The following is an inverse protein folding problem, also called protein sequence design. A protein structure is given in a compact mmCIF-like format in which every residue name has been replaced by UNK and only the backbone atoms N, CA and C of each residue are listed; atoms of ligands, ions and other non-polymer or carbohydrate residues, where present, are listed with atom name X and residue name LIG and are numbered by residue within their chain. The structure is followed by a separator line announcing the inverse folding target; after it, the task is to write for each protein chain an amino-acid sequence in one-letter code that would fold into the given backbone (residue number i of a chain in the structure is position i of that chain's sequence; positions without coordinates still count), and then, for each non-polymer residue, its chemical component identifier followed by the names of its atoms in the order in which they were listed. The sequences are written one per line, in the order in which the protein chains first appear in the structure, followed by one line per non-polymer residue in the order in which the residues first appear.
data_IF_242689267436
#
_entry.id   IF_242689267436
#
_cell.length_a   1.000
_cell.length_b   1.000
_cell.length_c   1.000
_cell.angle_alpha   90.00
_cell.angle_beta   90.00
_cell.angle_gamma   90.00
#
_symmetry.space_group_name_H-M   'P 1'
#
loop_
_entity.id
_entity.type
_entity.pdbx_description
1 polymer ?
#
# COMPACT_ATOMS: atom_id res chain seq x y z
N UNK A 1 16.33 -24.04 -32.46
CA UNK A 1 15.64 -22.98 -32.16
C UNK A 1 16.04 -21.98 -32.47
N UNK A 2 15.93 -20.28 -33.10
CA UNK A 2 16.43 -19.11 -32.67
C UNK A 2 16.04 -18.13 -32.10
N UNK A 3 16.79 -17.96 -30.54
CA UNK A 3 16.17 -17.40 -29.49
C UNK A 3 15.64 -15.72 -29.58
N UNK A 4 16.05 -15.15 -30.42
CA UNK A 4 15.66 -13.68 -31.09
C UNK A 4 14.79 -14.06 -32.07
N UNK A 5 13.99 -14.88 -32.76
CA UNK A 5 12.35 -15.17 -33.03
C UNK A 5 11.26 -15.22 -31.88
N UNK A 6 11.97 -16.02 -30.75
CA UNK A 6 11.15 -16.34 -29.44
C UNK A 6 10.70 -15.21 -28.59
N UNK A 7 11.82 -13.74 -28.44
CA UNK A 7 11.36 -12.87 -27.62
C UNK A 7 10.52 -12.10 -28.38
N UNK A 8 11.31 -11.73 -29.67
CA UNK A 8 10.64 -10.52 -30.63
C UNK A 8 9.24 -11.11 -30.66
N UNK A 9 8.59 -12.58 -30.55
CA UNK A 9 7.32 -12.70 -30.89
C UNK A 9 6.80 -12.50 -29.14
N UNK A 10 7.23 -13.11 -27.91
CA UNK A 10 6.90 -12.57 -26.90
C UNK A 10 6.32 -11.13 -26.60
N UNK A 11 7.43 -9.85 -27.15
CA UNK A 11 7.18 -8.34 -27.25
C UNK A 11 6.28 -8.20 -27.81
N UNK A 12 6.07 -8.59 -29.31
CA UNK A 12 4.64 -8.51 -30.35
C UNK A 12 3.57 -8.98 -29.29
N UNK A 13 3.71 -9.92 -28.65
CA UNK A 13 2.15 -10.88 -28.08
C UNK A 13 1.77 -9.85 -26.73
N UNK A 14 3.04 -9.08 -25.66
CA UNK A 14 2.49 -8.09 -24.81
C UNK A 14 2.14 -7.15 -25.40
N UNK A 15 2.68 -6.37 -26.50
CA UNK A 15 2.07 -5.13 -27.32
C UNK A 15 0.92 -5.52 -27.50
N UNK A 16 0.30 -6.38 -28.16
CA UNK A 16 -1.10 -6.99 -28.70
C UNK A 16 -2.07 -6.93 -27.15
N UNK A 17 -1.15 -7.40 -26.04
CA UNK A 17 -2.17 -7.31 -24.76
C UNK A 17 -2.31 -5.49 -24.50
N UNK A 18 -1.14 -5.14 -24.57
CA UNK A 18 -1.17 -3.60 -23.89
C UNK A 18 -2.76 -3.13 -24.74
N UNK A 19 -2.61 -3.46 -26.16
CA UNK A 19 -3.99 -2.65 -26.93
C UNK A 19 -4.79 -2.85 -26.81
N UNK A 20 -5.14 -4.35 -26.19
CA UNK A 20 -6.20 -4.82 -25.87
C UNK A 20 -6.84 -4.53 -24.97
N UNK A 21 -6.02 -4.12 -23.75
CA UNK A 21 -6.68 -3.68 -22.27
C UNK A 21 -6.81 -1.84 -22.98
N UNK A 22 -6.46 -1.15 -23.32
CA UNK A 22 -6.22 0.34 -23.42
C UNK A 22 -7.05 0.32 -24.86
N UNK A 23 -8.02 -0.21 -25.17
CA UNK A 23 -8.47 0.38 -26.99
C UNK A 23 -8.75 1.75 -26.72
N UNK A 24 -9.05 2.82 -27.90
CA UNK A 24 -8.98 4.08 -28.31
C UNK A 24 -10.57 4.61 -28.02
N UNK A 25 -11.40 3.71 -27.78
CA UNK A 25 -12.77 3.92 -27.11
C UNK A 25 -13.02 3.24 -25.79
N UNK A 26 -12.20 3.16 -24.86
CA UNK A 26 -12.22 2.95 -23.87
C UNK A 26 -12.56 4.04 -22.91
N UNK A 27 -13.02 4.87 -22.95
CA UNK A 27 -13.73 6.01 -22.23
C UNK A 27 -15.29 5.53 -22.86
N UNK A 28 -15.50 5.57 -23.78
CA UNK A 28 -16.96 5.40 -24.56
C UNK A 28 -17.69 3.95 -24.09
N UNK A 29 -16.88 2.97 -24.22
CA UNK A 29 -17.09 1.99 -23.28
C UNK A 29 -17.59 1.47 -21.88
N UNK A 30 -16.65 2.74 -21.56
CA UNK A 30 -16.73 2.87 -20.29
C UNK A 30 -17.96 3.61 -19.59
N UNK A 31 -18.51 4.69 -20.31
CA UNK A 31 -19.59 5.43 -20.26
C UNK A 31 -21.01 4.37 -20.84
N UNK A 32 -20.95 3.63 -21.93
CA UNK A 32 -22.12 3.30 -22.14
C UNK A 32 -22.43 1.59 -21.43
N UNK A 33 -21.43 1.55 -20.67
CA UNK A 33 -21.62 -0.33 -19.62
C UNK A 33 -21.47 0.29 -17.96
N UNK A 34 -21.31 1.38 -17.75
CA UNK A 34 -20.99 1.33 -16.83
C UNK A 34 -22.67 2.33 -16.07
N UNK A 35 -23.01 3.06 -17.09
CA UNK A 35 -24.24 3.72 -16.52
C UNK A 35 -24.00 4.70 -15.90
N UNK A 36 -22.63 5.07 -15.47
CA UNK A 36 -21.94 6.17 -14.89
C UNK A 36 -22.20 7.31 -15.70
N UNK A 37 -22.80 8.54 -15.38
CA UNK A 37 -23.29 9.69 -15.54
C UNK A 37 -21.93 11.39 -15.28
N UNK A 38 -22.23 12.13 -15.83
CA UNK A 38 -20.83 13.16 -15.44
C UNK A 38 -21.51 13.91 -14.15
N UNK A 39 -22.61 13.51 -13.95
CA UNK A 39 -23.51 13.75 -12.37
C UNK A 39 -22.97 13.17 -11.16
N UNK A 40 -22.19 11.91 -11.69
CA UNK A 40 -22.37 10.84 -10.16
C UNK A 40 -20.64 11.65 -9.50
N UNK A 41 -20.16 12.66 -10.42
CA UNK A 41 -18.53 12.72 -10.32
C UNK A 41 -18.95 14.40 -8.70
N UNK A 42 -18.02 13.67 -8.02
CA UNK A 42 -18.50 15.13 -6.76
C UNK A 42 -17.20 15.48 -7.12
N UNK A 43 -17.16 16.79 -7.45
CA UNK A 43 -16.28 17.67 -7.23
C UNK A 43 -15.95 17.78 -5.60
N UNK A 44 -14.44 18.07 -5.83
CA UNK A 44 -13.71 18.53 -4.30
C UNK A 44 -13.03 19.86 -4.70
N UNK A 45 -13.25 20.06 -3.22
CA UNK A 45 -12.30 21.50 -2.71
C UNK A 45 -10.73 21.60 -2.14
N UNK A 46 -10.02 22.09 -2.66
CA UNK A 46 -8.87 21.83 -1.97
C UNK A 46 -8.41 22.90 -0.56
N UNK A 47 -9.90 22.58 -0.09
CA UNK A 47 -10.06 23.06 1.22
C UNK A 47 -10.41 22.70 2.44
N UNK A 48 -9.08 21.54 3.12
CA UNK A 48 -8.81 20.67 4.16
C UNK A 48 -9.19 21.05 5.04
N UNK A 49 -9.99 20.75 6.45
CA UNK A 49 -10.09 20.96 7.69
C UNK A 49 -9.46 19.80 7.99
N UNK A 50 -8.88 20.37 9.05
CA UNK A 50 -7.91 19.33 10.18
C UNK A 50 -7.07 18.76 10.03
N UNK A 51 -6.20 18.00 10.29
CA UNK A 51 -4.58 17.31 10.00
C UNK A 51 -5.08 16.31 9.19
N UNK A 52 -3.73 15.85 8.33
CA UNK A 52 -4.15 14.91 7.61
C UNK A 52 -2.71 13.92 7.37
N UNK A 53 -2.97 12.60 8.41
CA UNK A 53 -2.20 12.02 8.90
C UNK A 53 -2.00 10.51 7.35
N UNK A 54 -0.96 10.17 7.69
CA UNK A 54 -0.57 9.32 6.10
C UNK A 54 0.27 8.09 7.08
N UNK A 55 0.11 6.74 6.57
CA UNK A 55 1.11 5.52 6.93
C UNK A 55 1.36 4.98 5.65
N UNK A 56 2.23 4.50 6.09
CA UNK A 56 3.36 3.67 5.08
C UNK A 56 4.34 2.71 5.80
N UNK A 57 4.98 1.93 5.10
CA UNK A 57 5.37 0.74 5.58
C UNK A 57 6.59 -0.28 4.61
N UNK A 58 7.99 -0.11 4.84
CA UNK A 58 8.70 -0.79 4.39
C UNK A 58 9.37 -2.12 5.22
N UNK A 59 9.99 -2.96 4.20
CA UNK A 59 10.32 -3.92 4.17
C UNK A 59 11.49 -4.55 3.25
N UNK A 60 13.00 -4.96 3.27
CA UNK A 60 14.03 -5.58 2.82
C UNK A 60 14.04 -6.83 3.58
N UNK A 61 14.66 -8.06 2.24
CA UNK A 61 15.22 -9.12 2.97
C UNK A 61 16.66 -8.49 3.18
N UNK A 62 17.50 -9.11 3.78
CA UNK A 62 18.72 -8.59 4.50
C UNK A 62 19.72 -9.62 4.27
N UNK A 63 19.28 -11.26 4.74
CA UNK A 63 19.94 -12.52 3.97
C UNK A 63 19.12 -13.57 3.72
N UNK A 64 19.41 -14.24 3.22
CA UNK A 64 18.64 -15.52 2.89
C UNK A 64 19.71 -17.06 3.00
N UNK A 65 19.14 -17.88 3.41
CA UNK A 65 19.70 -18.81 3.45
C UNK A 65 18.70 -19.96 2.93
N UNK A 66 19.18 -21.03 2.38
CA UNK A 66 18.47 -22.34 2.05
C UNK A 66 17.48 -22.46 3.27
N UNK A 67 17.75 -22.34 4.83
CA UNK A 67 17.27 -22.46 5.63
C UNK A 67 15.75 -21.84 6.48
N UNK A 68 16.69 -20.16 6.57
CA UNK A 68 15.51 -19.55 7.18
C UNK A 68 16.15 -17.74 6.13
N UNK A 69 15.40 -17.22 6.45
CA UNK A 69 15.79 -15.35 6.13
C UNK A 69 15.35 -15.03 6.99
N UNK A 70 16.23 -13.60 6.94
CA UNK A 70 16.43 -12.25 7.85
C UNK A 70 15.94 -11.11 6.93
N UNK A 71 14.51 -10.73 7.43
CA UNK A 71 14.12 -9.30 6.70
C UNK A 71 14.47 -8.19 7.77
N UNK A 72 14.44 -6.75 7.23
CA UNK A 72 13.84 -5.86 8.01
C UNK A 72 12.88 -5.41 7.55
N UNK A 73 12.44 -4.68 9.04
CA UNK A 73 10.91 -4.16 8.66
C UNK A 73 10.39 -3.16 9.32
N UNK A 74 9.82 -1.95 9.13
CA UNK A 74 9.19 -0.74 9.84
C UNK A 74 8.28 0.14 9.14
N UNK A 75 7.46 0.50 9.87
CA UNK A 75 6.18 1.53 9.53
C UNK A 75 6.60 3.15 9.68
N UNK A 76 6.19 4.67 9.18
CA UNK A 76 6.05 5.28 9.83
C UNK A 76 4.72 5.98 9.45
N UNK A 77 4.38 6.54 10.40
CA UNK A 77 2.78 7.67 10.48
C UNK A 77 3.66 9.41 10.05
N UNK A 78 3.10 10.09 8.77
CA UNK A 78 3.64 11.45 8.60
C UNK A 78 2.09 12.13 9.01
N UNK A 79 2.35 13.36 9.36
CA UNK A 79 0.65 13.91 9.89
C UNK A 79 1.61 15.23 9.41
N UNK A 80 0.54 15.88 8.64
CA UNK A 80 0.60 17.69 8.70
C UNK A 80 -1.13 18.41 9.18
N UNK A 81 -0.60 19.37 8.93
CA UNK A 81 -1.82 20.53 9.42
C UNK A 81 -0.94 22.27 8.57
N UNK A 82 -1.80 22.84 7.94
CA UNK A 82 -1.81 23.71 7.55
C UNK A 82 -0.49 24.14 6.43
N UNK A 83 -0.19 22.48 5.42
CA UNK A 83 1.26 22.73 4.87
C UNK A 83 2.03 22.41 5.45
N UNK A 84 2.65 22.23 6.96
CA UNK A 84 3.34 21.85 7.82
C UNK A 84 3.04 20.66 8.38
N UNK A 85 4.60 19.67 8.34
CA UNK A 85 4.64 18.68 9.39
C UNK A 85 4.36 18.86 10.60
N UNK A 86 3.24 18.30 11.44
CA UNK A 86 2.64 18.15 13.03
C UNK A 86 3.74 16.87 13.42
N UNK A 87 3.88 16.14 12.75
CA UNK A 87 4.86 15.05 13.92
C UNK A 87 5.23 14.12 11.95
N UNK A 88 6.17 13.62 12.83
CA UNK A 88 6.69 12.08 12.27
C UNK A 88 7.17 11.35 12.75
N UNK A 89 6.07 9.86 13.18
CA UNK A 89 6.49 9.01 14.10
C UNK A 89 7.18 7.61 13.51
N UNK A 90 8.28 6.65 13.39
CA UNK A 90 8.21 5.46 12.97
C UNK A 90 8.45 4.60 14.12
N UNK A 91 8.10 3.57 13.60
CA UNK A 91 8.45 2.57 14.66
C UNK A 91 9.85 1.65 14.38
N UNK A 92 10.34 1.23 15.90
CA UNK A 92 11.32 0.90 15.69
C UNK A 92 11.70 -0.52 14.87
N UNK A 93 12.93 -0.51 14.35
CA UNK A 93 13.03 -1.13 13.23
C UNK A 93 13.14 -2.79 13.66
N UNK A 94 12.42 -3.83 13.42
CA UNK A 94 12.52 -5.22 13.71
C UNK A 94 12.81 -6.25 12.51
N UNK A 95 13.79 -6.87 13.35
CA UNK A 95 14.80 -7.41 12.17
C UNK A 95 13.82 -9.09 12.41
N UNK A 96 13.17 -9.50 11.24
CA UNK A 96 12.32 -10.74 11.93
C UNK A 96 12.94 -11.47 10.70
N UNK A 97 13.58 -12.85 11.20
CA UNK A 97 13.60 -14.37 11.26
C UNK A 97 12.50 -15.39 10.66
N UNK A 98 12.77 -15.10 9.44
CA UNK A 98 11.98 -16.12 8.78
C UNK A 98 12.24 -17.37 8.58
N UNK A 99 11.37 -18.71 8.84
CA UNK A 99 11.59 -20.35 8.72
C UNK A 99 10.42 -21.05 8.91
N UNK A 100 10.88 -22.15 8.23
CA UNK A 100 9.70 -23.59 8.10
C UNK A 100 9.33 -23.54 8.97
N UNK A 101 9.12 -23.31 10.44
CA UNK A 101 9.01 -24.11 11.75
C UNK A 101 8.19 -23.26 13.18
N UNK A 102 7.20 -23.82 13.65
CA UNK A 102 6.66 -23.39 14.85
C UNK A 102 7.59 -22.33 15.62
N UNK A 103 8.17 -22.03 15.44
CA UNK A 103 9.27 -21.13 16.39
C UNK A 103 8.90 -19.38 15.97
N UNK A 104 8.35 -19.65 14.05
CA UNK A 104 7.88 -18.37 13.49
C UNK A 104 6.39 -18.32 13.81
N UNK A 105 6.00 -18.87 13.76
CA UNK A 105 4.54 -18.92 14.35
C UNK A 105 4.42 -18.28 15.46
N UNK A 106 5.05 -18.84 16.84
CA UNK A 106 5.26 -18.71 18.13
C UNK A 106 6.14 -16.96 18.19
N UNK A 107 6.99 -16.72 17.10
CA UNK A 107 7.44 -15.68 17.30
C UNK A 107 6.08 -14.09 16.93
N UNK A 108 5.95 -14.75 15.64
CA UNK A 108 4.65 -13.73 15.29
C UNK A 108 3.33 -13.59 16.12
N UNK A 109 3.19 -14.85 16.80
CA UNK A 109 1.65 -14.91 17.46
C UNK A 109 2.22 -13.69 19.17
N UNK A 110 3.62 -13.70 19.40
CA UNK A 110 4.30 -13.14 20.35
C UNK A 110 3.91 -11.58 20.05
N UNK A 111 4.43 -11.15 18.96
CA UNK A 111 4.60 -9.98 18.50
C UNK A 111 3.63 -9.24 18.09
N UNK A 112 2.59 -10.19 17.57
CA UNK A 112 1.58 -9.56 17.37
C UNK A 112 0.58 -9.27 18.94
N UNK A 113 0.64 -10.16 19.90
CA UNK A 113 0.04 -9.76 21.56
C UNK A 113 1.01 -8.94 22.24
N UNK A 114 2.12 -8.77 21.80
CA UNK A 114 2.90 -7.54 22.23
C UNK A 114 2.17 -6.07 21.87
N UNK A 115 2.01 -5.85 20.65
CA UNK A 115 1.38 -4.64 19.99
C UNK A 115 -0.60 -4.87 19.69
N UNK A 116 -1.05 -5.55 19.91
CA UNK A 116 -2.32 -5.75 19.99
C UNK A 116 -3.19 -6.16 21.13
N UNK A 117 -2.83 -6.98 22.15
CA UNK A 117 -2.86 -7.35 23.21
C UNK A 117 -3.59 -8.50 22.87
N UNK A 118 -3.70 -9.32 22.14
CA UNK A 118 -4.49 -10.46 21.51
C UNK A 118 -3.85 -10.92 20.68
N UNK A 119 -4.35 -12.44 20.77
CA UNK A 119 -3.72 -13.25 19.33
C UNK A 119 -3.87 -13.32 18.18
N UNK A 120 -3.68 -13.93 16.88
CA UNK A 120 -3.85 -13.54 15.90
C UNK A 120 -4.76 -14.33 15.58
N UNK A 121 -5.85 -14.13 14.83
CA UNK A 121 -7.00 -15.34 14.53
C UNK A 121 -6.30 -15.89 13.64
N UNK A 122 -5.18 -16.11 12.84
CA UNK A 122 -5.12 -17.18 12.12
C UNK A 122 -3.51 -16.81 11.97
N UNK A 123 -2.83 -18.14 12.54
CA UNK A 123 -0.77 -18.30 12.41
C UNK A 123 -0.51 -18.06 10.94
N UNK A 124 0.90 -16.93 11.22
CA UNK A 124 1.16 -16.35 9.90
C UNK A 124 2.10 -18.20 9.38
N UNK A 125 2.16 -18.61 8.17
CA UNK A 125 2.94 -19.67 7.80
C UNK A 125 4.28 -18.93 6.86
N UNK A 126 5.13 -19.95 7.14
CA UNK A 126 6.20 -19.20 6.58
C UNK A 126 7.02 -19.95 5.11
N UNK A 127 6.07 -20.34 4.45
CA UNK A 127 5.77 -20.82 3.00
C UNK A 127 6.41 -20.15 1.92
N UNK A 128 6.57 -18.80 1.59
CA UNK A 128 6.96 -17.89 1.36
C UNK A 128 7.45 -16.60 2.00
N UNK A 129 8.74 -16.38 2.09
CA UNK A 129 9.46 -15.46 3.16
C UNK A 129 8.77 -13.98 2.63
N UNK A 130 8.74 -13.90 1.49
CA UNK A 130 8.58 -12.58 1.15
C UNK A 130 7.04 -11.90 1.66
N UNK A 131 6.35 -13.00 1.54
CA UNK A 131 4.79 -13.23 2.20
C UNK A 131 4.68 -12.70 3.06
N UNK A 132 5.15 -13.24 3.93
CA UNK A 132 5.39 -13.54 5.52
C UNK A 132 6.09 -12.13 5.92
N UNK A 133 6.98 -11.70 5.34
CA UNK A 133 7.50 -10.36 5.62
C UNK A 133 6.29 -9.26 5.46
N UNK A 134 6.13 -9.39 4.07
CA UNK A 134 4.58 -8.25 4.10
C UNK A 134 3.38 -8.28 4.86
N UNK A 135 3.00 -9.53 5.50
CA UNK A 135 2.57 -9.44 6.72
C UNK A 135 2.72 -8.80 7.70
N UNK A 136 4.25 -9.27 8.50
CA UNK A 136 4.66 -8.69 8.86
C UNK A 136 4.77 -7.06 9.18
N UNK A 137 5.00 -6.40 7.92
CA UNK A 137 5.27 -5.20 7.42
C UNK A 137 3.66 -4.30 7.91
N UNK A 138 2.95 -5.15 6.98
CA UNK A 138 0.91 -4.76 7.21
C UNK A 138 0.76 -4.87 8.88
N UNK A 139 1.17 -5.12 9.83
CA UNK A 139 0.88 -5.44 11.07
C UNK A 139 1.88 -4.07 12.01
N UNK A 140 3.16 -3.51 11.47
CA UNK A 140 3.36 -2.88 11.80
C UNK A 140 3.38 -1.53 11.07
N UNK A 141 2.01 -1.20 9.86
CA UNK A 141 1.57 -0.28 9.94
C UNK A 141 0.06 0.10 10.51
N UNK A 142 -0.21 -0.76 10.63
CA UNK A 142 -1.48 -1.18 11.89
C UNK A 142 -1.54 -0.50 13.48
N UNK A 143 0.26 -0.59 13.78
CA UNK A 143 0.33 -0.04 14.49
C UNK A 143 0.40 0.80 14.62
N UNK A 144 1.72 1.56 14.07
CA UNK A 144 1.62 3.13 13.17
C UNK A 144 0.14 3.66 13.43
N UNK A 145 -0.56 3.09 13.00
CA UNK A 145 -2.19 3.75 12.40
C UNK A 145 -2.83 3.99 13.81
N UNK A 146 -2.76 2.87 14.93
CA UNK A 146 -3.41 3.06 16.02
C UNK A 146 -2.45 4.00 16.78
N UNK A 147 -1.46 4.15 16.66
CA UNK A 147 -0.87 5.43 17.74
C UNK A 147 -0.87 6.52 17.17
N UNK A 148 -1.24 6.68 16.06
CA UNK A 148 -1.76 7.65 15.30
C UNK A 148 -3.04 8.49 15.53
N UNK A 149 -4.32 7.68 16.00
CA UNK A 149 -5.39 7.51 16.31
C UNK A 149 -5.53 8.23 17.52
N UNK A 150 -4.51 8.04 18.20
CA UNK A 150 -4.34 8.59 19.58
C UNK A 150 -4.05 10.20 19.27
N UNK A 151 -3.67 10.66 18.75
CA UNK A 151 -2.80 12.22 18.47
C UNK A 151 -3.60 13.20 17.25
N UNK A 152 -4.88 12.13 17.00
CA UNK A 152 -5.68 13.03 15.75
C UNK A 152 -7.41 13.10 16.17
N UNK A 153 -7.87 14.46 16.18
CA UNK A 153 -9.13 14.66 16.73
C UNK A 153 -10.15 14.92 15.57
N UNK A 154 -11.45 14.86 16.11
CA UNK A 154 -12.64 14.67 15.16
C UNK A 154 -12.23 15.39 14.10
N UNK A 155 -12.73 15.44 12.61
CA UNK A 155 -12.54 16.16 11.55
C UNK A 155 -10.95 16.08 10.89
N UNK A 156 -9.89 15.35 11.76
CA UNK A 156 -8.59 14.91 10.72
C UNK A 156 -9.29 13.48 9.94
N UNK A 157 -7.97 13.31 9.13
CA UNK A 157 -8.35 12.46 8.08
C UNK A 157 -7.28 11.42 8.53
N UNK A 158 -6.82 9.92 8.61
CA UNK A 158 -6.08 8.90 8.68
C UNK A 158 -5.66 8.45 7.49
N UNK A 159 -5.26 8.30 6.42
CA UNK A 159 -4.60 7.59 5.07
C UNK A 159 -4.00 6.53 5.51
N UNK A 160 -4.07 5.14 4.90
CA UNK A 160 -2.96 4.23 4.45
C UNK A 160 -2.54 3.67 3.34
N UNK A 161 -1.46 3.92 3.03
CA UNK A 161 -0.96 3.40 1.51
C UNK A 161 -1.23 1.87 1.01
N UNK A 162 -2.43 2.37 0.44
CA UNK A 162 -3.14 0.54 -0.28
C UNK A 162 -4.67 0.88 0.28
N UNK A 163 -4.98 -0.50 0.10
CA UNK A 163 -6.73 -0.53 -0.07
C UNK A 163 -7.21 -0.84 1.45
N UNK A 164 -7.85 -0.65 1.98
CA UNK A 164 -9.18 -0.90 3.22
C UNK A 164 -9.17 -2.14 3.02
N UNK A 165 -8.19 -3.36 3.00
CA UNK A 165 -7.89 -4.62 2.72
C UNK A 165 -6.46 -5.17 3.42
N UNK A 166 -7.24 -6.10 4.19
CA UNK A 166 -5.32 -6.88 4.63
C UNK A 166 -5.32 -8.05 4.08
N UNK A 167 -3.84 -8.23 3.59
CA UNK A 167 -3.05 -9.24 3.16
C UNK A 167 -2.91 -10.45 3.55
N UNK A 168 -3.72 -10.67 5.10
CA UNK A 168 -3.63 -11.67 5.70
C UNK A 168 -4.65 -11.97 6.91
N UNK A 169 -5.62 -13.12 7.36
CA UNK A 169 -6.69 -13.00 8.14
C UNK A 169 -6.26 -12.48 9.62
N UNK A 170 -5.41 -12.37 9.82
CA UNK A 170 -4.48 -12.28 11.10
C UNK A 170 -5.05 -10.74 11.47
N UNK A 171 -5.37 -9.33 10.53
CA UNK A 171 -5.39 -8.83 10.96
C UNK A 171 -6.32 -7.62 10.52
N UNK A 172 -7.79 -8.87 10.31
CA UNK A 172 -9.31 -8.71 9.73
C UNK A 172 -9.74 -7.72 11.23
N UNK A 173 -9.47 -8.41 12.20
CA UNK A 173 -10.22 -7.70 13.31
C UNK A 173 -9.41 -6.27 13.56
N UNK A 174 -7.94 -6.30 13.34
CA UNK A 174 -7.14 -5.19 13.31
C UNK A 174 -7.83 -3.96 12.97
N UNK A 175 -8.25 -3.73 11.82
CA UNK A 175 -8.64 -3.28 10.29
C UNK A 175 -9.97 -3.15 10.92
N UNK A 176 -10.60 -3.79 11.47
CA UNK A 176 -12.39 -3.15 11.61
C UNK A 176 -12.15 -2.28 12.85
N UNK A 177 -11.38 -2.89 14.13
CA UNK A 177 -11.44 -2.36 15.55
C UNK A 177 -10.60 -0.92 15.43
N UNK A 178 -10.14 -0.77 14.20
CA UNK A 178 -9.01 0.67 13.85
C UNK A 178 -10.46 1.56 12.65
N UNK A 179 -11.31 0.81 12.05
CA UNK A 179 -12.23 1.67 11.60
C UNK A 179 -13.43 1.58 12.89
N UNK A 180 -14.09 1.47 13.49
CA UNK A 180 -14.50 1.52 14.43
C UNK A 180 -14.22 2.61 15.76
N UNK A 181 -13.19 2.12 15.81
CA UNK A 181 -12.46 3.38 16.52
C UNK A 181 -12.25 5.24 15.82
N UNK A 182 -11.60 4.98 14.78
CA UNK A 182 -12.18 6.22 14.19
C UNK A 182 -13.08 6.91 14.13
N UNK A 183 -14.17 5.92 13.35
CA UNK A 183 -15.59 6.55 13.19
C UNK A 183 -16.01 6.97 14.59
N UNK A 184 -15.92 6.30 15.61
CA UNK A 184 -16.46 6.61 16.91
C UNK A 184 -15.52 8.14 17.28
N UNK A 185 -14.36 8.32 17.24
CA UNK A 185 -13.52 9.64 16.98
C UNK A 185 -13.86 10.55 16.27
N UNK A 186 -14.73 10.50 15.21
CA UNK A 186 -15.06 11.52 14.26
C UNK A 186 -14.26 12.11 13.05
N UNK A 187 -13.10 10.71 13.22
CA UNK A 187 -11.45 10.80 12.57
C UNK A 187 -12.00 10.07 11.10
N UNK A 188 -11.90 10.92 9.99
CA UNK A 188 -12.08 9.86 8.67
C UNK A 188 -11.00 9.17 8.32
N UNK A 189 -11.16 8.03 7.49
CA UNK A 189 -10.28 6.81 7.39
C UNK A 189 -10.76 6.57 5.82
N UNK A 190 -9.05 6.67 4.97
CA UNK A 190 -9.20 5.52 4.08
C UNK A 190 -7.76 5.70 3.26
N UNK A 191 -7.77 4.44 2.93
CA UNK A 191 -6.91 3.54 1.96
C UNK A 191 -6.82 4.23 0.25
N UNK A 192 -4.98 4.74 0.00
CA UNK A 192 -4.75 4.76 -0.74
C UNK A 192 -4.09 4.28 -2.01
N UNK A 193 -4.42 3.63 -3.39
CA UNK A 193 -3.90 3.03 -4.12
C UNK A 193 -2.83 3.74 -5.17
N UNK A 194 -1.45 3.70 -5.00
CA UNK A 194 -0.60 4.13 -5.80
C UNK A 194 -0.79 3.24 -7.03
N UNK A 195 -0.92 2.08 -7.02
CA UNK A 195 -1.02 1.21 -8.20
C UNK A 195 -2.16 -0.08 -7.49
N UNK A 196 -3.13 -0.22 -8.78
CA UNK A 196 -4.13 -0.95 -8.60
C UNK A 196 -4.42 -2.14 -9.62
N UNK A 197 -4.90 -3.22 -9.38
CA UNK A 197 -5.04 -4.94 -10.55
C UNK A 197 -6.60 -4.50 -10.54
N UNK A 198 -7.31 -3.08 -10.22
CA UNK A 198 -8.66 -3.42 -10.22
C UNK A 198 -9.14 -3.17 -11.59
N UNK A 199 -9.87 -3.88 -12.55
CA UNK A 199 -10.30 -4.13 -13.70
C UNK A 199 -11.77 -4.19 -13.81
N UNK A 200 -12.40 -3.84 -14.61
CA UNK A 200 -13.66 -3.77 -15.14
C UNK A 200 -14.44 -4.05 -16.72
N UNK A 201 -15.36 -4.95 -16.99
CA UNK A 201 -15.78 -4.47 -18.16
C UNK A 201 -14.90 -6.38 -19.13
N UNK A 202 -14.64 -7.04 -18.17
CA UNK A 202 -13.39 -8.12 -18.57
C UNK A 202 -12.07 -8.01 -18.67
N UNK A 203 -11.86 -6.93 -17.75
CA UNK A 203 -10.05 -7.11 -17.59
C UNK A 203 -9.77 -5.88 -18.13
N UNK A 204 -10.47 -4.63 -18.24
CA UNK A 204 -9.74 -3.18 -18.58
C UNK A 204 -9.72 -2.55 -17.19
N UNK A 205 -8.37 -1.59 -17.47
CA UNK A 205 -7.76 -1.12 -15.97
C UNK A 205 -9.14 0.25 -15.38
N UNK A 206 -9.40 -0.48 -14.47
CA UNK A 206 -10.64 0.50 -14.36
C UNK A 206 -10.42 2.21 -13.62
N UNK A 207 -9.08 2.36 -13.30
CA UNK A 207 -8.59 3.89 -12.99
C UNK A 207 -8.26 4.86 -14.44
N UNK A 208 -7.77 4.31 -15.39
CA UNK A 208 -7.33 4.64 -16.77
C UNK A 208 -8.96 4.74 -17.46
N UNK A 209 -9.71 3.58 -17.49
CA UNK A 209 -10.93 4.50 -18.01
C UNK A 209 -11.72 5.29 -16.96
N UNK A 210 -12.14 5.50 -16.35
CA UNK A 210 -12.46 6.29 -15.46
C UNK A 210 -11.67 7.73 -15.57
N UNK A 211 -10.50 7.95 -15.53
CA UNK A 211 -9.57 9.13 -15.64
C UNK A 211 -9.72 9.21 -17.15
N UNK A 212 -10.32 8.88 -17.96
CA UNK A 212 -10.49 8.86 -19.66
C UNK A 212 -11.51 9.08 -19.83
N UNK A 213 -12.43 8.47 -18.98
CA UNK A 213 -14.19 9.65 -19.30
C UNK A 213 -14.24 10.71 -18.88
N UNK A 214 -13.43 10.63 -17.54
CA UNK A 214 -13.69 12.37 -16.96
C UNK A 214 -13.14 13.42 -18.00
N UNK A 215 -11.94 13.34 -18.47
CA UNK A 215 -10.96 13.99 -19.23
C UNK A 215 -12.24 14.27 -20.77
N UNK A 216 -12.54 13.27 -21.02
CA UNK A 216 -13.33 13.51 -22.98
C UNK A 216 -14.88 14.30 -22.07
N UNK A 217 -15.05 13.63 -20.88
CA UNK A 217 -16.19 14.69 -20.26
C UNK A 217 -16.13 15.98 -20.25
N UNK A 218 -15.04 16.66 -19.99
CA UNK A 218 -14.72 17.98 -19.79
C UNK A 218 -14.64 17.89 -17.84
N UNK A 219 -14.49 17.23 -17.27
CA UNK A 219 -14.60 17.09 -15.57
C UNK A 219 -13.09 17.54 -15.32
N UNK A 220 -12.74 19.07 -14.38
CA UNK A 220 -11.88 19.01 -13.97
C UNK A 220 -11.66 18.94 -12.67
N UNK A 221 -10.43 18.18 -12.46
CA UNK A 221 -9.80 17.54 -10.69
C UNK A 221 -9.91 19.13 -10.02
N UNK A 222 -10.30 19.41 -9.05
CA UNK A 222 -10.45 17.74 -8.17
C UNK A 222 -11.48 17.19 -7.63
N UNK A 223 -11.92 15.74 -8.13
CA UNK A 223 -12.69 15.21 -8.45
C UNK A 223 -12.52 13.93 -7.69
N UNK A 224 -13.63 12.88 -7.21
CA UNK A 224 -14.16 11.42 -6.70
C UNK A 224 -14.89 10.94 -7.56
N UNK A 225 -15.20 9.91 -7.71
CA UNK A 225 -16.28 8.79 -8.74
C UNK A 225 -16.53 7.33 -7.55
N UNK A 226 -17.43 7.24 -7.29
CA UNK A 226 -17.70 5.65 -6.62
C UNK A 226 -17.69 5.02 -7.76
N UNK A 227 -17.76 3.97 -7.25
CA UNK A 227 -17.36 2.61 -8.16
C UNK A 227 -18.07 1.58 -7.51
N UNK A 228 -19.41 0.90 -8.50
CA UNK A 228 -20.36 0.27 -7.93
C UNK A 228 -19.27 -1.26 -7.65
N UNK A 229 -19.64 -1.83 -7.22
CA UNK A 229 -18.62 -3.28 -6.91
C UNK A 229 -19.00 -3.95 -7.68
N UNK A 230 -20.50 -4.49 -8.37
CA UNK A 230 -20.58 -5.09 -9.61
C UNK A 230 -20.02 -4.40 -11.23
N UNK A 231 -19.47 -3.45 -10.91
CA UNK A 231 -19.02 -3.26 -12.41
C UNK A 231 -17.63 -3.61 -12.20
N UNK A 232 -16.66 -4.20 -10.83
CA UNK A 232 -15.67 -4.77 -11.17
C UNK A 232 -15.93 -6.27 -11.45
N UNK A 233 -14.29 -6.49 -12.20
CA UNK A 233 -14.30 -7.81 -12.51
C UNK A 233 -13.94 -9.11 -11.65
N UNK A 234 -13.27 -8.39 -10.33
CA UNK A 234 -12.56 -8.79 -9.48
C UNK A 234 -13.43 -8.36 -8.07
N UNK A 235 -14.48 -9.75 -7.67
CA UNK A 235 -14.52 -9.19 -6.42
C UNK A 235 -13.88 -9.85 -5.30
N UNK A 236 -13.17 -8.65 -4.90
CA UNK A 236 -12.39 -9.19 -3.27
C UNK A 236 -13.34 -10.19 -2.62
N UNK A 237 -12.45 -11.53 -1.90
CA UNK A 237 -13.35 -12.12 -0.59
C UNK A 237 -13.85 -10.94 0.12
N UNK A 238 -15.25 -10.90 0.11
CA UNK A 238 -16.25 -10.04 0.65
C UNK A 238 -15.70 -10.02 2.25
N UNK A 239 -15.47 -11.01 2.97
CA UNK A 239 -15.40 -10.90 4.10
C UNK A 239 -13.63 -10.20 4.60
N UNK A 240 -12.78 -9.94 3.47
CA UNK A 240 -11.55 -8.98 3.55
C UNK A 240 -11.77 -7.28 3.57
N UNK A 241 -12.61 -7.27 2.64
CA UNK A 241 -12.83 -5.57 2.00
C UNK A 241 -13.91 -5.00 3.37
N UNK A 242 -12.83 -3.84 3.71
CA UNK A 242 -14.12 -3.12 4.36
C UNK A 242 -13.96 -1.38 4.02
N UNK A 243 -13.31 -1.31 2.34
CA UNK A 243 -13.80 -0.11 1.95
C UNK A 243 -14.61 0.02 0.77
N UNK A 244 -15.49 0.84 0.90
CA UNK A 244 -16.39 0.87 -0.84
C UNK A 244 -15.08 1.53 -1.75
N UNK A 245 -15.37 1.32 -2.89
CA UNK A 245 -13.97 1.63 -4.10
C UNK A 245 -14.79 3.13 -4.61
N UNK A 246 -13.58 3.88 -4.82
CA UNK A 246 -13.70 4.97 -5.69
C UNK A 246 -12.36 5.01 -6.24
N UNK A 247 -12.97 6.27 -7.16
CA UNK A 247 -11.77 6.58 -8.30
C UNK A 247 -11.76 8.30 -7.95
N UNK A 248 -10.59 9.14 -7.98
CA UNK A 248 -10.53 10.48 -7.83
C UNK A 248 -8.90 10.58 -8.64
N UNK A 249 -9.30 12.05 -8.85
CA UNK A 249 -7.66 12.62 -9.19
C UNK A 249 -7.76 13.84 -8.43
N UNK A 250 -6.61 14.35 -7.16
CA UNK A 250 -6.28 15.10 -6.92
C UNK A 250 -6.35 16.50 -7.70
N UNK A 251 -5.15 16.53 -8.57
CA UNK A 251 -4.56 17.88 -8.88
C UNK A 251 -4.76 17.77 -10.55
N UNK A 252 -4.76 18.95 -10.88
CA UNK A 252 -4.96 18.78 -12.38
C UNK A 252 -4.00 18.48 -13.30
N UNK A 253 -2.42 18.60 -12.61
CA UNK A 253 -1.03 18.25 -13.55
C UNK A 253 -0.88 16.94 -12.92
N UNK A 254 -2.13 16.72 -12.14
CA UNK A 254 -1.42 14.86 -11.85
C UNK A 254 -1.58 14.17 -13.24
N UNK A 255 -0.58 13.09 -13.33
CA UNK A 255 -0.74 12.03 -14.37
C UNK A 255 -1.45 11.09 -14.36
N UNK A 256 -2.20 10.84 -13.53
CA UNK A 256 -3.23 9.71 -13.39
C UNK A 256 -4.18 10.24 -12.46
N UNK A 257 -5.32 9.88 -11.97
CA UNK A 257 -6.12 9.05 -10.81
C UNK A 257 -5.95 8.22 -9.92
N UNK A 258 -6.06 7.83 -9.25
CA UNK A 258 -5.63 6.85 -8.61
C UNK A 258 -7.15 5.99 -7.61
N UNK A 259 -6.96 5.09 -7.54
CA UNK A 259 -8.19 4.21 -6.39
C UNK A 259 -7.91 4.51 -4.79
N UNK A 260 -9.07 4.85 -4.12
CA UNK A 260 -9.33 4.95 -2.83
C UNK A 260 -10.43 4.05 -2.78
N UNK A 261 -10.05 3.71 -1.43
CA UNK A 261 -11.14 2.81 -0.67
C UNK A 261 -11.69 3.79 0.65
N UNK A 262 -13.03 3.56 0.95
CA UNK A 262 -13.86 4.79 1.99
C UNK A 262 -14.60 4.03 2.64
N UNK A 263 -14.57 3.74 4.08
CA UNK A 263 -15.45 2.76 4.88
C UNK A 263 -16.54 3.04 4.63
N UNK A 264 -17.16 1.58 4.76
CA UNK A 264 -18.77 1.78 4.56
C UNK A 264 -20.18 2.10 4.95
N UNK A 265 -19.83 2.74 6.07
CA UNK A 265 -20.31 3.80 7.30
C UNK A 265 -20.33 5.05 7.20
N UNK A 266 -19.18 5.36 5.79
CA UNK A 266 -19.16 7.35 5.52
C UNK A 266 -19.96 7.08 4.82
N UNK A 267 -20.64 8.57 4.64
CA UNK A 267 -21.79 9.07 4.36
C UNK A 267 -21.16 9.88 2.79
N UNK A 268 -21.66 10.67 2.22
CA UNK A 268 -21.09 11.40 0.97
C UNK A 268 -20.52 12.31 1.70
N UNK A 269 -21.09 13.05 2.90
CA UNK A 269 -19.54 14.34 3.22
C UNK A 269 -18.69 14.09 3.78
N UNK A 270 -18.74 12.48 4.25
CA UNK A 270 -16.60 12.62 4.69
C UNK A 270 -16.39 11.79 3.22
N UNK A 271 -16.60 11.47 2.81
CA UNK A 271 -16.35 11.16 1.22
C UNK A 271 -15.81 12.29 0.50
N UNK A 272 -16.49 13.15 0.50
CA UNK A 272 -16.24 14.34 -0.19
C UNK A 272 -14.97 15.10 0.57
N UNK A 273 -14.95 15.44 1.95
CA UNK A 273 -14.01 15.90 2.93
C UNK A 273 -12.62 15.36 2.88
N UNK A 274 -13.03 14.11 2.89
CA UNK A 274 -11.83 13.47 2.80
C UNK A 274 -10.85 13.07 1.51
N UNK A 275 -11.39 13.51 0.31
CA UNK A 275 -11.24 14.08 -1.23
C UNK A 275 -10.49 15.26 -1.32
N UNK A 276 -11.07 16.09 -0.22
CA UNK A 276 -10.73 17.32 -0.57
C UNK A 276 -9.59 17.77 0.31
N UNK A 277 -9.39 16.89 1.76
CA UNK A 277 -7.54 16.74 2.31
C UNK A 277 -7.02 16.42 1.52
N UNK A 278 -7.20 15.27 0.76
CA UNK A 278 -6.39 14.47 -0.23
C UNK A 278 -6.02 15.53 -1.09
N UNK A 279 -7.34 16.39 -1.77
CA UNK A 279 -6.35 17.40 -2.80
C UNK A 279 -5.82 18.37 -2.02
N UNK A 280 -6.03 19.09 -0.99
CA UNK A 280 -5.39 20.13 -0.35
C UNK A 280 -3.99 19.87 -0.10
N UNK A 281 -3.34 18.57 -0.14
CA UNK A 281 -1.91 18.28 0.11
C UNK A 281 -1.82 18.02 -1.28
N UNK A 282 -2.24 17.58 -2.36
CA UNK A 282 -1.39 16.80 -3.62
C UNK A 282 -0.94 17.87 -4.90
N UNK A 283 -0.86 18.89 -4.26
CA UNK A 283 -0.11 20.24 -5.35
C UNK A 283 1.43 20.09 -5.37
N UNK A 284 2.34 18.88 -4.70
CA UNK A 284 4.15 18.70 -4.65
C UNK A 284 4.49 18.89 -5.82
N UNK A 285 5.09 19.59 -6.41
CA UNK A 285 5.53 20.19 -7.90
C UNK A 285 6.50 18.64 -8.41
N UNK A 286 7.07 17.73 -7.19
CA UNK A 286 7.90 16.09 -7.88
C UNK A 286 6.74 15.77 -7.93
N UNK A 287 5.72 15.21 -6.91
CA UNK A 287 4.95 14.20 -8.01
C UNK A 287 3.71 14.72 -7.64
N UNK A 288 2.73 15.72 -8.48
CA UNK A 288 1.41 16.48 -8.84
C UNK A 288 0.42 15.36 -8.65
N UNK A 289 -0.56 15.81 -7.64
CA UNK A 289 -1.98 14.77 -7.71
C UNK A 289 -1.54 13.41 -6.31
N UNK A 290 -0.30 13.12 -6.18
CA UNK A 290 -0.50 12.10 -4.90
C UNK A 290 -0.62 12.69 -3.23
N UNK A 291 -1.20 12.70 -1.98
CA UNK A 291 -1.27 14.00 -1.38
C UNK A 291 -0.09 13.57 -0.54
N UNK A 292 0.69 14.83 0.02
CA UNK A 292 2.50 14.88 0.20
C UNK A 292 2.57 14.14 1.44
N UNK A 293 1.87 14.37 2.42
CA UNK A 293 1.74 13.12 3.54
C UNK A 293 2.18 11.27 3.28
N UNK A 294 1.63 10.82 2.69
CA UNK A 294 1.73 9.98 2.21
C UNK A 294 2.80 9.66 1.17
N UNK A 295 3.38 10.85 0.41
CA UNK A 295 4.77 10.66 0.21
C UNK A 295 6.17 10.86 1.23
N UNK A 296 5.51 11.27 2.01
CA UNK A 296 6.55 11.82 3.33
C UNK A 296 6.79 10.78 4.46
N UNK A 297 5.51 9.83 4.33
CA UNK A 297 5.86 8.72 5.21
C UNK A 297 6.59 7.38 4.22
N UNK A 298 6.30 7.70 3.02
CA UNK A 298 6.81 6.29 2.44
C UNK A 298 8.33 6.71 2.04
N UNK A 299 9.31 8.03 1.82
CA UNK A 299 10.42 8.58 2.16
C UNK A 299 10.96 8.21 3.10
N UNK A 300 10.38 7.88 4.32
CA UNK A 300 10.63 8.09 5.60
C UNK A 300 10.97 6.57 5.78
N UNK A 301 10.04 5.70 5.58
CA UNK A 301 10.14 4.18 5.44
C UNK A 301 11.14 3.04 4.42
N UNK A 302 11.23 4.02 3.35
CA UNK A 302 11.96 2.84 2.61
C UNK A 302 13.51 2.66 3.11
N UNK A 303 13.75 1.71 3.21
CA UNK A 303 14.98 0.96 3.62
C UNK A 303 15.93 0.41 2.13
N UNK A 304 16.68 1.64 2.27
CA UNK A 304 17.75 1.76 1.18
C UNK A 304 18.95 0.74 1.22
N UNK A 305 19.25 0.59 0.04
CA UNK A 305 20.98 0.02 0.04
C UNK A 305 22.10 -0.65 1.43
N UNK A 306 22.01 1.00 1.52
CA UNK A 306 22.92 1.31 2.29
C UNK A 306 22.43 0.59 3.65
N UNK A 307 21.53 1.22 4.30
CA UNK A 307 20.87 0.59 5.64
C UNK A 307 20.97 -1.06 5.60
N UNK A 308 20.59 -1.75 4.46
CA UNK A 308 20.53 -3.17 4.34
C UNK A 308 21.75 -3.65 4.62
N UNK A 309 22.97 -3.11 3.76
CA UNK A 309 23.77 -3.41 3.95
C UNK A 309 24.63 -3.21 5.37
N UNK A 310 24.34 -1.98 6.38
CA UNK A 310 24.61 -1.67 7.26
C UNK A 310 23.96 -3.12 8.61
N UNK A 311 22.82 -3.11 8.50
CA UNK A 311 22.44 -4.42 8.98
C UNK A 311 23.07 -5.71 8.63
N UNK A 312 23.54 -6.05 7.44
CA UNK A 312 24.17 -7.41 7.06
C UNK A 312 25.29 -7.34 7.83
N UNK A 313 26.00 -6.03 7.97
CA UNK A 313 27.51 -5.61 8.61
C UNK A 313 27.25 -6.10 9.99
N UNK A 314 26.30 -5.33 10.67
CA UNK A 314 25.60 -6.00 12.49
C UNK A 314 26.18 -7.04 12.44
N UNK A 315 25.26 -7.75 11.55
CA UNK A 315 24.96 -9.64 11.88
C UNK A 315 26.26 -10.16 11.85
N UNK A 316 27.06 -10.10 11.16
CA UNK A 316 28.54 -10.47 10.15
C UNK A 316 29.41 -10.17 11.65
N UNK A 317 29.20 -8.64 12.23
CA UNK A 317 30.13 -8.42 13.45
C UNK A 317 29.64 -9.13 15.01
N UNK A 318 28.58 -9.37 14.64
CA UNK A 318 27.69 -10.19 15.59
C UNK A 318 28.41 -11.92 15.41
N UNK A 319 28.38 -12.08 14.49
CA UNK A 319 28.19 -13.72 14.29
C UNK A 319 30.15 -14.10 14.62
N UNK A 320 30.88 -12.75 14.27
CA UNK A 320 32.11 -12.97 14.83
C UNK A 320 32.23 -12.94 16.36
N UNK A 321 31.55 -12.17 17.20
CA UNK A 321 31.72 -12.43 18.54
C UNK A 321 30.95 -13.78 19.31
N UNK A 322 30.24 -14.53 18.43
CA UNK A 322 29.49 -16.10 18.63
C UNK A 322 30.42 -17.10 18.23
N UNK A 323 31.91 -17.10 17.48
CA UNK A 323 33.16 -17.64 17.37
C UNK A 323 33.07 -17.98 15.73
N UNK A 324 31.34 -17.62 14.76
CA UNK A 324 31.38 -17.92 14.00
C UNK A 324 32.42 -17.10 12.47
N UNK A 325 33.29 -17.81 12.06
CA UNK A 325 34.03 -16.94 10.78
C UNK A 325 33.88 -16.52 9.82
N UNK A 326 34.34 -15.53 8.71
CA UNK A 326 33.63 -15.47 7.59
C UNK A 326 33.03 -16.61 6.53
N UNK A 327 34.01 -17.91 6.78
CA UNK A 327 33.41 -18.95 5.48
C UNK A 327 31.93 -19.31 6.24
N UNK A 328 31.55 -19.83 7.87
CA UNK A 328 30.60 -20.04 7.64
C UNK A 328 29.71 -19.42 7.46
N UNK A 329 29.99 -17.68 7.26
CA UNK A 329 28.86 -16.71 6.59
C UNK A 329 28.57 -17.05 5.44
N UNK A 330 29.69 -17.16 4.61
CA UNK A 330 29.49 -17.47 2.89
C UNK A 330 28.87 -19.12 3.09
N UNK A 331 28.93 -19.95 3.98
CA UNK A 331 28.29 -21.31 3.56
C UNK A 331 26.76 -20.98 3.59
N UNK A 332 26.39 -20.02 4.34
CA UNK A 332 25.26 -19.83 5.02
C UNK A 332 24.21 -19.36 3.85
N UNK A 333 24.58 -17.85 3.61
CA UNK A 333 24.53 -16.74 2.89
C UNK A 333 24.83 -16.69 1.76
N UNK A 334 26.32 -17.28 1.23
CA UNK A 334 26.35 -16.94 -0.54
C UNK A 334 25.33 -17.28 -1.08
N UNK A 335 24.88 -16.61 -1.92
CA UNK A 335 24.46 -17.11 -3.50
C UNK A 335 25.91 -17.15 -4.79
N UNK A 336 25.83 -18.34 -5.18
CA UNK A 336 26.47 -18.44 -6.18
C UNK A 336 26.21 -18.01 -7.15
N UNK A 337 25.22 -17.79 -7.39
CA UNK A 337 25.04 -16.48 -8.68
C UNK A 337 25.75 -15.15 -8.27
N UNK A 338 25.50 -14.47 -6.70
CA UNK A 338 26.26 -13.38 -6.77
C UNK A 338 28.03 -13.79 -6.77
N UNK A 339 28.10 -14.91 -6.79
CA UNK A 339 29.96 -14.88 -7.13
C UNK A 339 30.27 -15.63 -8.35
N UNK A 340 29.23 -15.89 -9.59
CA UNK A 340 29.30 -15.55 -11.01
C UNK A 340 29.41 -14.23 -11.59
N UNK A 341 28.39 -13.35 -10.44
CA UNK A 341 28.61 -12.06 -11.07
C UNK A 341 29.77 -11.37 -11.20
N UNK A 342 30.52 -11.38 -10.47
CA UNK A 342 32.36 -11.04 -10.21
C UNK A 342 32.74 -11.32 -10.78
N UNK A 343 32.64 -12.39 -12.05
CA UNK A 343 33.35 -12.97 -13.13
C UNK A 343 33.36 -12.37 -14.47
#
# INVERSE_FOLDING_TARGET
MNPDRTYLGDVIAALERIREICPADLAERFAAQSGIGKDAFVECSPAGRGRLAAVDGSNAMVLEAGSFSIAAVRAAVSCFAEARRAFLRMTSMRLVRIEAREEFVARFASLYREYFGKDPQQGLAADDPARAVAVVREMLEFVAAQEALESLEAGDTLLLDGSLHVGHASHMSVLRDLLFRAGNAGIRVAGISKRTSATWGGGYPLVLAVDSYARNAGIRPPWCLRIPEDLLDQQPHAQWQRGVPYVARFHEKAATAFKIEVPEYADASAVADVCSACAAYAGDGRIPGYPFPLLDAHRAVVLGADEVEAIRYDIIKGMSRLGMNSKNFWQLFGDYHEEFARY
#
